data_IF_932552563243
#
_entry.id   IF_932552563243
#
_cell.length_a   1.000
_cell.length_b   1.000
_cell.length_c   1.000
_cell.angle_alpha   90.00
_cell.angle_beta   90.00
_cell.angle_gamma   90.00
#
_symmetry.space_group_name_H-M   'P 1'
#
loop_
_entity.id
_entity.type
_entity.pdbx_description
1 polymer ?
#
# COMPACT_ATOMS: atom_id res chain seq x y z
N UNK A 1 -5.23 -3.61 23.14
CA UNK A 1 -4.42 -2.92 24.52
C UNK A 1 -3.99 -4.12 25.87
N UNK A 2 -3.13 -3.81 26.68
CA UNK A 2 -2.90 -4.50 27.64
C UNK A 2 -3.47 -4.28 28.81
N UNK A 3 -4.38 -4.93 29.43
CA UNK A 3 -4.93 -4.78 31.04
C UNK A 3 -4.59 -4.14 31.79
N UNK A 4 -5.39 -2.92 32.12
CA UNK A 4 -4.97 -2.16 33.62
C UNK A 4 -4.47 -2.44 34.16
N UNK A 5 -3.83 -1.78 35.30
CA UNK A 5 -2.74 -2.46 35.93
C UNK A 5 -4.05 -2.88 37.49
N UNK A 6 -4.52 -2.48 37.59
CA UNK A 6 -5.31 -2.59 38.66
C UNK A 6 -6.05 -4.46 38.29
N UNK A 7 -6.59 -4.14 37.16
CA UNK A 7 -7.20 -5.90 36.54
C UNK A 7 -6.11 -7.08 36.78
N UNK A 8 -4.72 -6.85 36.52
CA UNK A 8 -3.83 -7.92 36.43
C UNK A 8 -3.92 -7.98 37.86
N UNK A 9 -4.08 -7.32 39.20
CA UNK A 9 -3.73 -7.80 40.20
C UNK A 9 -5.25 -8.28 41.08
N UNK A 10 -5.95 -7.85 40.46
CA UNK A 10 -7.89 -8.25 40.94
C UNK A 10 -8.28 -9.97 39.97
N UNK A 11 -8.02 -9.88 38.81
CA UNK A 11 -8.26 -10.68 38.40
C UNK A 11 -7.92 -12.21 39.09
N UNK A 12 -6.65 -12.65 39.11
CA UNK A 12 -6.59 -13.57 39.81
C UNK A 12 -7.29 -14.18 41.47
N UNK A 13 -7.88 -13.35 41.91
CA UNK A 13 -8.27 -12.94 43.27
C UNK A 13 -9.56 -13.25 42.78
N UNK A 14 -10.21 -13.07 41.60
CA UNK A 14 -11.39 -12.76 41.29
C UNK A 14 -11.95 -14.58 40.48
N UNK A 15 -10.62 -14.77 39.85
CA UNK A 15 -10.74 -16.59 39.27
C UNK A 15 -10.80 -17.22 40.58
N UNK A 16 -9.80 -17.08 41.86
CA UNK A 16 -9.66 -18.36 42.70
C UNK A 16 -11.30 -18.51 43.43
N UNK A 17 -12.02 -17.10 43.43
CA UNK A 17 -13.18 -17.24 43.89
C UNK A 17 -14.55 -17.64 43.45
N UNK A 18 -14.56 -17.43 41.83
CA UNK A 18 -15.20 -17.84 40.62
C UNK A 18 -14.27 -18.11 39.78
N UNK A 19 -14.57 -19.81 39.35
CA UNK A 19 -13.49 -19.86 37.82
C UNK A 19 -13.96 -19.99 37.16
N UNK A 20 -15.46 -19.61 36.96
CA UNK A 20 -16.25 -19.47 35.82
C UNK A 20 -16.20 -17.82 35.33
N UNK A 21 -15.35 -17.13 36.15
CA UNK A 21 -16.49 -15.67 35.86
C UNK A 21 -15.38 -14.95 34.51
N UNK A 22 -13.74 -15.66 34.36
CA UNK A 22 -13.49 -15.17 33.11
C UNK A 22 -13.88 -15.89 32.04
N UNK A 23 -14.05 -17.42 31.65
CA UNK A 23 -15.04 -17.77 30.75
C UNK A 23 -16.20 -17.44 30.49
N UNK A 24 -17.05 -16.80 31.31
CA UNK A 24 -18.15 -16.38 31.11
C UNK A 24 -18.15 -14.85 30.78
N UNK A 25 -17.59 -14.16 31.21
CA UNK A 25 -17.23 -12.44 30.68
C UNK A 25 -16.63 -12.91 29.21
N UNK A 26 -15.55 -13.56 29.05
CA UNK A 26 -14.95 -13.42 27.35
C UNK A 26 -16.07 -14.35 26.78
N UNK A 27 -17.62 -15.14 26.90
CA UNK A 27 -18.15 -15.85 26.26
C UNK A 27 -19.64 -14.52 26.08
N UNK A 28 -19.53 -13.59 26.82
CA UNK A 28 -20.24 -12.96 27.38
C UNK A 28 -20.21 -11.79 25.92
N UNK A 29 -18.75 -11.45 25.82
CA UNK A 29 -17.98 -10.73 24.84
C UNK A 29 -17.96 -11.13 23.44
N UNK A 30 -17.87 -12.27 23.47
CA UNK A 30 -17.82 -12.67 22.35
C UNK A 30 -18.71 -13.04 21.25
N UNK A 31 -20.36 -13.06 22.45
CA UNK A 31 -21.90 -13.54 21.77
C UNK A 31 -21.90 -12.05 21.56
N UNK A 32 -21.67 -10.91 22.28
CA UNK A 32 -21.91 -9.29 22.16
C UNK A 32 -23.06 -9.45 21.99
N UNK A 33 -24.29 -9.98 22.59
CA UNK A 33 -25.66 -9.89 22.12
C UNK A 33 -26.61 -8.59 22.34
N UNK A 34 -25.87 -7.42 23.22
CA UNK A 34 -26.19 -6.04 22.56
C UNK A 34 -25.37 -5.23 21.33
N UNK A 35 -24.93 -5.90 21.19
CA UNK A 35 -24.57 -5.28 19.07
C UNK A 35 -25.42 -4.56 18.80
N UNK A 36 -26.63 -4.78 18.53
CA UNK A 36 -27.90 -4.60 17.79
C UNK A 36 -28.50 -3.29 18.62
N UNK A 37 -28.53 -3.32 19.64
CA UNK A 37 -28.88 -2.12 20.63
C UNK A 37 -27.97 -0.79 20.66
N UNK A 38 -26.33 -1.30 20.45
CA UNK A 38 -25.97 -0.47 20.33
C UNK A 38 -25.63 0.73 18.75
N UNK A 39 -26.29 -0.16 17.85
CA UNK A 39 -26.30 0.14 16.75
C UNK A 39 -27.15 1.43 16.69
N UNK A 40 -28.79 1.23 17.27
CA UNK A 40 -29.81 2.09 17.15
C UNK A 40 -29.04 3.16 17.79
N UNK A 41 -28.07 3.63 18.86
CA UNK A 41 -27.42 4.94 19.70
C UNK A 41 -26.26 5.33 18.54
N UNK A 42 -26.04 4.27 17.89
CA UNK A 42 -25.48 4.88 16.85
C UNK A 42 -25.63 5.72 15.56
N UNK A 43 -26.94 4.83 15.18
CA UNK A 43 -27.83 5.68 14.24
C UNK A 43 -28.04 7.17 14.81
N UNK A 44 -28.58 7.26 15.96
CA UNK A 44 -28.92 8.40 16.91
C UNK A 44 -27.72 9.57 16.63
N UNK A 45 -26.73 8.71 17.24
CA UNK A 45 -25.54 9.88 17.31
C UNK A 45 -25.10 10.41 16.00
N UNK A 46 -25.07 9.50 14.69
CA UNK A 46 -24.90 10.10 13.37
C UNK A 46 -25.90 10.92 13.09
N UNK A 47 -27.26 10.72 13.27
CA UNK A 47 -28.04 11.38 12.91
C UNK A 47 -28.09 13.10 13.34
N UNK A 48 -27.79 12.87 14.95
CA UNK A 48 -27.71 14.22 15.75
C UNK A 48 -26.22 14.94 14.82
N UNK A 49 -25.36 14.44 14.67
CA UNK A 49 -24.41 14.90 14.09
C UNK A 49 -24.55 15.76 12.65
N UNK A 50 -25.32 15.32 12.09
CA UNK A 50 -25.88 15.39 10.43
C UNK A 50 -26.67 16.81 10.80
N UNK A 51 -27.56 16.73 11.70
CA UNK A 51 -28.57 17.69 12.05
C UNK A 51 -27.90 18.81 12.32
N UNK A 52 -26.53 18.63 13.36
CA UNK A 52 -25.51 19.80 13.74
C UNK A 52 -24.70 20.07 12.48
N UNK A 53 -24.98 19.78 11.24
CA UNK A 53 -23.85 20.01 10.01
C UNK A 53 -22.51 19.37 9.74
N UNK A 54 -22.50 18.32 10.52
CA UNK A 54 -21.51 17.17 10.20
C UNK A 54 -21.56 16.57 8.75
N UNK A 55 -20.69 16.41 8.15
CA UNK A 55 -20.36 16.00 7.00
C UNK A 55 -19.32 14.77 6.97
N UNK A 56 -19.60 13.47 6.53
CA UNK A 56 -18.70 12.64 6.74
C UNK A 56 -18.49 12.12 4.81
N UNK A 57 -17.12 11.25 5.37
CA UNK A 57 -16.46 10.91 4.16
C UNK A 57 -16.01 9.65 4.78
N UNK A 58 -16.45 7.95 3.75
CA UNK A 58 -16.39 7.22 4.36
C UNK A 58 -14.62 6.76 3.81
N UNK A 59 -13.91 6.16 4.28
CA UNK A 59 -12.81 5.57 3.86
C UNK A 59 -12.27 3.90 4.53
N UNK A 60 -12.27 2.93 3.46
CA UNK A 60 -11.84 1.99 3.36
C UNK A 60 -10.33 1.44 4.04
N UNK A 61 -10.13 0.36 4.75
CA UNK A 61 -8.86 0.07 5.31
C UNK A 61 -8.80 -1.43 5.62
N UNK A 62 -7.64 -2.04 6.13
CA UNK A 62 -7.86 -3.29 6.30
C UNK A 62 -6.86 -3.41 7.69
N UNK A 63 -6.81 -4.35 8.38
CA UNK A 63 -5.81 -4.06 9.91
C UNK A 63 -4.46 -4.87 9.54
N UNK A 64 -3.82 -4.39 8.06
CA UNK A 64 -2.45 -4.67 7.66
C UNK A 64 -1.96 -3.81 7.78
N UNK A 65 -0.78 -3.69 8.41
CA UNK A 65 0.04 -2.83 8.47
C UNK A 65 0.62 -2.60 7.13
N UNK A 66 1.76 -1.68 6.77
CA UNK A 66 2.60 -1.46 5.86
C UNK A 66 2.02 0.14 4.69
N UNK A 67 2.42 -0.15 3.60
CA UNK A 67 2.35 0.93 2.48
C UNK A 67 0.72 1.73 2.42
N UNK A 68 0.26 0.92 2.61
CA UNK A 68 -1.52 1.53 2.31
C UNK A 68 -2.20 2.43 3.67
N UNK A 69 -1.72 1.70 4.96
CA UNK A 69 -1.90 2.69 6.36
C UNK A 69 -0.94 4.21 6.16
N UNK A 70 0.23 4.14 5.57
CA UNK A 70 1.06 5.45 5.20
C UNK A 70 -0.05 6.11 4.09
N UNK A 71 -0.34 5.36 2.86
CA UNK A 71 -0.87 6.25 1.53
C UNK A 71 -1.96 6.65 1.82
N UNK A 72 -2.73 6.25 3.49
CA UNK A 72 -4.20 7.04 3.50
C UNK A 72 -3.86 8.32 4.51
N UNK A 73 -2.79 7.85 5.18
CA UNK A 73 -2.29 9.32 6.39
C UNK A 73 -1.70 10.78 5.34
N UNK A 74 -0.68 9.72 4.15
CA UNK A 74 0.15 10.81 3.22
C UNK A 74 -1.30 11.27 2.58
N UNK A 75 -2.14 10.85 2.10
CA UNK A 75 -3.41 11.48 0.79
C UNK A 75 -4.09 12.41 2.50
N UNK A 76 -4.70 12.22 3.13
CA UNK A 76 -5.53 12.44 4.26
C UNK A 76 -4.69 14.02 4.66
N UNK A 77 -3.29 13.93 4.61
CA UNK A 77 -2.17 15.10 5.24
C UNK A 77 -2.58 15.74 3.72
N UNK A 78 -1.98 15.65 2.57
CA UNK A 78 -2.27 16.72 1.83
C UNK A 78 -2.81 17.09 1.10
N UNK A 79 -4.60 16.68 1.44
CA UNK A 79 -6.27 16.65 0.80
C UNK A 79 -7.26 16.77 1.54
N UNK A 80 -6.68 15.79 2.54
CA UNK A 80 -8.19 15.60 4.21
C UNK A 80 -9.33 15.44 3.27
N UNK A 81 -10.73 15.20 3.22
CA UNK A 81 -12.35 15.37 2.90
C UNK A 81 -12.47 16.25 2.75
N UNK A 82 -12.35 17.65 2.48
CA UNK A 82 -13.18 18.90 2.18
C UNK A 82 -13.68 19.38 3.17
N UNK A 83 -13.35 18.96 4.51
CA UNK A 83 -13.93 19.53 5.62
C UNK A 83 -14.74 18.31 6.11
N UNK A 84 -14.76 17.43 5.60
CA UNK A 84 -15.85 16.13 6.40
C UNK A 84 -14.80 15.10 7.00
N UNK A 85 -15.71 14.20 8.28
CA UNK A 85 -15.19 13.72 9.18
C UNK A 85 -14.96 12.13 8.31
N UNK A 86 -13.47 11.67 8.62
CA UNK A 86 -13.88 10.35 8.27
C UNK A 86 -14.74 9.92 9.16
N UNK A 87 -15.45 8.66 8.29
CA UNK A 87 -15.87 7.45 8.78
C UNK A 87 -14.94 6.36 8.62
N UNK A 88 -14.37 5.68 9.61
CA UNK A 88 -13.40 4.38 8.82
C UNK A 88 -14.44 3.49 8.73
N UNK A 89 -13.80 2.51 7.69
CA UNK A 89 -14.65 0.79 7.40
C UNK A 89 -13.90 0.23 7.50
N UNK A 90 -12.79 -0.81 8.23
CA UNK A 90 -12.38 -2.21 8.50
C UNK A 90 -12.33 -3.23 8.49
N UNK A 91 -11.98 -4.26 8.80
CA UNK A 91 -11.92 -5.54 9.04
C UNK A 91 -11.23 -5.87 10.33
N UNK A 92 -11.32 -6.48 11.35
CA UNK A 92 -10.62 -6.27 12.47
C UNK A 92 -9.60 -8.06 12.30
N UNK A 93 -9.00 -8.24 13.17
CA UNK A 93 -8.53 -9.63 13.01
C UNK A 93 -9.50 -10.85 12.98
N UNK A 94 -10.37 -10.74 13.81
CA UNK A 94 -11.28 -11.69 14.37
C UNK A 94 -12.36 -11.53 13.19
N UNK A 95 -11.89 -10.73 11.98
CA UNK A 95 -12.70 -10.86 10.86
C UNK A 95 -14.34 -10.24 10.57
N UNK A 96 -14.25 -9.67 12.06
CA UNK A 96 -15.34 -8.42 12.17
C UNK A 96 -15.32 -7.35 10.70
N UNK A 97 -15.92 -6.57 10.73
CA UNK A 97 -16.51 -5.85 9.45
C UNK A 97 -16.44 -4.62 10.51
N UNK A 98 -15.22 -3.55 10.78
CA UNK A 98 -15.64 -2.43 11.89
C UNK A 98 -16.18 -0.96 11.30
N UNK A 99 -17.22 -0.28 11.66
CA UNK A 99 -17.63 1.17 11.36
C UNK A 99 -16.69 1.91 12.38
N UNK A 100 -16.27 2.78 12.39
CA UNK A 100 -15.66 3.65 13.26
C UNK A 100 -15.56 4.87 13.30
N UNK A 101 -15.92 5.75 13.92
CA UNK A 101 -15.59 7.18 13.81
C UNK A 101 -15.13 8.17 15.54
N UNK A 102 -13.93 9.43 14.93
CA UNK A 102 -13.81 10.15 16.24
C UNK A 102 -14.65 10.91 16.88
N UNK A 103 -15.14 11.86 15.99
CA UNK A 103 -16.48 12.70 16.68
C UNK A 103 -17.75 12.86 15.17
N UNK A 104 -18.64 12.14 15.63
CA UNK A 104 -19.52 11.52 17.06
C UNK A 104 -18.53 10.02 17.40
N UNK A 105 -17.88 10.06 18.58
CA UNK A 105 -17.31 8.51 18.97
C UNK A 105 -18.44 7.28 18.63
N UNK A 106 -18.18 6.56 17.91
CA UNK A 106 -18.76 5.26 17.45
C UNK A 106 -17.53 4.18 17.09
N UNK A 107 -18.11 3.02 17.26
CA UNK A 107 -17.44 1.87 17.16
C UNK A 107 -18.53 0.89 16.92
N UNK A 108 -19.09 0.38 15.81
CA UNK A 108 -19.78 -0.64 15.57
C UNK A 108 -19.16 -1.95 15.31
N UNK A 109 -19.40 -3.06 15.26
CA UNK A 109 -18.77 -4.58 14.69
C UNK A 109 -20.02 -4.88 13.88
N UNK A 110 -19.84 -5.77 13.00
CA UNK A 110 -20.77 -6.60 12.18
C UNK A 110 -20.30 -7.45 11.53
N UNK A 111 -20.91 -8.49 11.24
CA UNK A 111 -20.72 -10.19 11.05
C UNK A 111 -20.92 -10.13 9.96
N UNK A 112 -19.67 -11.03 8.41
CA UNK A 112 -20.39 -10.96 7.37
C UNK A 112 -21.89 -11.20 6.57
N UNK A 113 -22.40 -12.12 7.89
CA UNK A 113 -24.38 -11.98 7.46
C UNK A 113 -25.05 -10.27 7.77
N UNK A 114 -24.38 -9.02 8.49
CA UNK A 114 -25.32 -8.02 8.95
C UNK A 114 -25.13 -7.19 8.07
N UNK A 115 -24.73 -6.97 7.08
CA UNK A 115 -24.00 -6.53 5.44
C UNK A 115 -25.28 -5.04 5.62
N UNK A 116 -26.66 -5.29 5.63
CA UNK A 116 -27.66 -4.44 5.48
C UNK A 116 -27.19 -3.51 7.02
N UNK A 117 -27.52 -4.10 8.00
CA UNK A 117 -27.55 -3.26 9.27
C UNK A 117 -26.08 -2.09 8.91
N UNK A 118 -25.09 -2.61 8.48
CA UNK A 118 -23.99 -1.81 8.11
C UNK A 118 -24.28 -0.76 7.36
N UNK A 119 -24.97 -0.55 5.97
CA UNK A 119 -25.38 0.09 5.06
C UNK A 119 -26.24 0.74 5.52
N UNK A 120 -27.51 0.36 6.41
CA UNK A 120 -28.14 1.30 7.30
C UNK A 120 -27.81 2.22 7.92
N UNK A 121 -26.81 1.73 9.11
CA UNK A 121 -25.78 3.40 9.31
C UNK A 121 -25.28 3.86 8.45
N UNK A 122 -24.49 3.09 7.45
CA UNK A 122 -24.47 4.26 6.70
C UNK A 122 -25.03 5.12 5.56
N UNK A 123 -26.00 4.79 5.75
CA UNK A 123 -27.65 5.44 4.71
C UNK A 123 -27.65 6.76 5.98
N UNK A 124 -27.56 6.53 7.50
CA UNK A 124 -27.58 7.82 7.83
C UNK A 124 -26.46 8.82 8.15
N UNK A 125 -25.39 8.05 8.38
CA UNK A 125 -24.27 9.12 7.99
C UNK A 125 -24.31 9.63 6.44
N UNK A 126 -24.96 9.13 5.76
CA UNK A 126 -24.87 9.91 4.20
C UNK A 126 -23.63 10.73 3.79
N UNK A 127 -22.44 9.75 3.84
CA UNK A 127 -21.45 9.99 3.18
C UNK A 127 -21.10 10.67 2.03
N UNK A 128 -20.82 11.75 1.55
CA UNK A 128 -20.82 12.19 0.30
C UNK A 128 -19.52 11.52 -0.90
N UNK A 129 -18.12 11.51 0.14
CA UNK A 129 -17.12 10.96 -0.63
C UNK A 129 -16.68 9.83 0.26
N UNK A 130 -16.41 8.57 -1.27
CA UNK A 130 -15.94 7.35 -0.86
C UNK A 130 -14.94 7.18 -1.33
N UNK A 131 -13.89 6.59 -0.28
CA UNK A 131 -12.92 5.87 -0.68
C UNK A 131 -12.33 4.82 -0.10
N UNK A 132 -12.26 4.06 -1.21
CA UNK A 132 -11.73 2.34 -1.03
C UNK A 132 -10.77 2.29 -0.87
N UNK A 133 -9.66 2.60 -0.05
CA UNK A 133 -8.02 2.11 -0.26
C UNK A 133 -7.79 0.52 -0.11
N UNK A 134 -8.28 -0.38 0.77
CA UNK A 134 -8.86 -1.90 0.98
C UNK A 134 -9.96 -2.50 0.82
N UNK A 135 -10.24 -3.86 -0.30
CA UNK A 135 -11.07 -5.00 0.37
C UNK A 135 -10.40 -5.95 0.76
N UNK A 136 -9.55 -6.26 1.04
CA UNK A 136 -8.50 -7.32 1.33
C UNK A 136 -9.21 -7.69 2.75
N UNK A 137 -10.09 -9.11 3.17
CA UNK A 137 -10.81 -9.25 4.28
C UNK A 137 -11.73 -8.94 4.38
N UNK A 138 -12.54 -7.86 3.65
CA UNK A 138 -13.84 -8.23 3.64
C UNK A 138 -14.78 -9.06 3.00
N UNK A 139 -16.17 -8.97 3.52
CA UNK A 139 -16.83 -10.72 2.97
C UNK A 139 -17.67 -9.97 2.20
N UNK A 140 -18.01 -11.13 0.95
CA UNK A 140 -18.39 -10.65 -0.44
C UNK A 140 -19.66 -9.90 -0.38
N UNK A 141 -20.74 -10.28 1.21
CA UNK A 141 -21.67 -9.42 1.39
C UNK A 141 -21.72 -8.27 1.33
N UNK A 142 -20.53 -7.81 1.70
CA UNK A 142 -20.32 -6.40 1.86
C UNK A 142 -19.42 -5.32 0.96
N UNK A 143 -18.67 -6.22 0.11
CA UNK A 143 -18.12 -6.01 -0.86
C UNK A 143 -19.36 -5.66 -2.33
N UNK A 144 -20.47 -6.42 -2.55
CA UNK A 144 -21.35 -6.54 -3.03
C UNK A 144 -22.44 -5.28 -2.52
N UNK A 145 -23.08 -5.45 -1.61
CA UNK A 145 -23.57 -4.21 -0.78
C UNK A 145 -22.89 -2.66 -1.16
N UNK A 146 -21.56 -2.81 -1.26
CA UNK A 146 -21.05 -1.60 -1.26
C UNK A 146 -21.24 -0.86 -2.49
N UNK A 147 -20.94 -1.97 -3.87
CA UNK A 147 -21.22 -2.01 -4.94
C UNK A 147 -22.99 -1.11 -5.10
N UNK A 148 -23.89 -1.50 -4.59
CA UNK A 148 -25.15 -1.49 -4.95
C UNK A 148 -25.31 -0.11 -3.74
N UNK A 149 -24.51 0.48 -2.96
CA UNK A 149 -24.85 1.41 -2.23
C UNK A 149 -24.24 2.44 -2.29
N UNK A 150 -23.14 2.58 -3.44
CA UNK A 150 -22.09 3.65 -4.31
C UNK A 150 -23.39 4.59 -4.99
N UNK A 151 -24.48 4.14 -5.09
CA UNK A 151 -25.37 5.77 -5.92
C UNK A 151 -24.19 6.00 -7.10
N UNK A 152 -25.06 7.31 -6.77
CA UNK A 152 -24.34 8.91 -7.47
C UNK A 152 -23.53 8.94 -6.29
N UNK A 153 -22.99 8.91 -5.39
CA UNK A 153 -21.86 9.46 -4.71
C UNK A 153 -20.51 9.57 -5.26
N UNK A 154 -19.70 10.35 -4.69
CA UNK A 154 -18.37 10.85 -5.08
C UNK A 154 -17.37 9.38 -4.53
N UNK A 155 -16.63 8.81 -5.31
CA UNK A 155 -16.53 7.30 -4.99
C UNK A 155 -14.89 6.99 -6.05
N UNK A 156 -13.77 6.70 -5.04
CA UNK A 156 -12.75 6.45 -5.30
C UNK A 156 -12.30 4.96 -4.88
N UNK A 157 -12.15 4.07 -6.09
CA UNK A 157 -11.29 3.50 -5.76
C UNK A 157 -9.46 3.18 -5.94
N UNK A 158 -8.84 3.19 -4.92
CA UNK A 158 -7.38 2.82 -5.03
C UNK A 158 -6.48 1.24 -4.84
N UNK A 159 -6.47 0.98 -5.87
CA UNK A 159 -5.59 -0.16 -6.30
C UNK A 159 -4.44 0.28 -5.82
N UNK A 160 -4.07 -0.40 -4.22
CA UNK A 160 -3.02 -0.21 -3.62
C UNK A 160 -2.24 -2.10 -3.63
N UNK A 161 -2.99 -2.39 -4.74
CA UNK A 161 -2.42 -4.30 -4.89
C UNK A 161 -3.50 -4.65 -5.94
N UNK A 162 -3.44 -6.42 -6.03
CA UNK A 162 -3.60 -6.88 -7.37
C UNK A 162 -5.33 -7.64 -7.06
N UNK A 163 -5.47 -7.59 -5.34
CA UNK A 163 -6.25 -8.54 -4.75
C UNK A 163 -7.56 -8.26 -5.78
N UNK A 164 -8.14 -7.22 -5.96
CA UNK A 164 -9.24 -7.38 -7.49
C UNK A 164 -9.06 -8.48 -8.10
N UNK A 165 -7.88 -7.95 -8.69
CA UNK A 165 -7.70 -9.15 -10.06
C UNK A 165 -7.50 -10.75 -9.32
N UNK A 166 -6.42 -10.75 -8.32
CA UNK A 166 -5.80 -12.11 -7.87
C UNK A 166 -6.11 -12.03 -6.36
N UNK A 167 -6.77 -13.34 -5.57
CA UNK A 167 -6.89 -13.58 -4.58
C UNK A 167 -5.98 -13.98 -3.79
N UNK A 168 -4.77 -13.89 -4.53
CA UNK A 168 -3.41 -14.09 -4.03
C UNK A 168 -2.96 -12.64 -3.56
N UNK A 169 -3.24 -11.91 -3.94
CA UNK A 169 -2.79 -10.16 -3.91
C UNK A 169 -1.67 -10.12 -5.03
N UNK A 170 -0.02 -11.09 -4.64
CA UNK A 170 0.75 -11.09 -5.30
C UNK A 170 1.23 -11.13 -7.09
N UNK A 171 -0.42 -12.28 -7.51
CA UNK A 171 0.12 -12.77 -8.65
C UNK A 171 1.30 -13.82 -8.75
N UNK A 172 2.03 -14.35 -7.50
CA UNK A 172 2.81 -15.15 -7.33
C UNK A 172 2.39 -16.65 -7.24
N UNK A 173 2.21 -17.21 -8.39
CA UNK A 173 1.82 -18.92 -8.19
C UNK A 173 2.35 -19.67 -6.65
N UNK A 174 1.57 -21.14 -6.98
CA UNK A 174 1.62 -21.70 -5.61
C UNK A 174 3.28 -21.98 -6.02
N UNK A 175 3.83 -22.55 -7.07
CA UNK A 175 5.38 -22.76 -6.72
C UNK A 175 5.97 -21.63 -6.88
N UNK A 176 5.73 -19.95 -6.44
CA UNK A 176 6.68 -19.12 -6.35
C UNK A 176 7.24 -18.43 -7.50
N UNK A 177 6.32 -18.74 -8.33
CA UNK A 177 6.84 -17.45 -9.47
C UNK A 177 5.50 -16.73 -10.17
N UNK A 178 6.25 -15.21 -10.74
CA UNK A 178 5.16 -14.63 -11.05
C UNK A 178 4.21 -14.97 -12.32
N UNK A 179 2.98 -14.48 -12.64
CA UNK A 179 2.32 -15.29 -13.44
C UNK A 179 1.59 -14.55 -13.99
N UNK A 180 2.34 -13.27 -14.09
CA UNK A 180 2.07 -12.40 -14.82
C UNK A 180 0.58 -11.41 -15.40
N UNK A 181 -0.60 -12.03 -14.16
CA UNK A 181 -2.03 -11.88 -14.85
C UNK A 181 -2.41 -13.38 -15.63
N UNK A 182 -2.99 -14.63 -15.02
CA UNK A 182 -2.97 -15.26 -15.78
C UNK A 182 -4.94 -15.79 -16.25
N UNK A 183 -5.25 -16.16 -17.03
CA UNK A 183 -6.76 -16.20 -17.22
C UNK A 183 -7.23 -17.22 -16.01
N UNK A 184 -8.43 -17.01 -15.69
CA UNK A 184 -8.92 -17.34 -14.24
C UNK A 184 -9.03 -19.15 -14.20
N UNK A 185 -9.20 -19.90 -15.54
CA UNK A 185 -9.07 -21.31 -15.22
C UNK A 185 -7.52 -21.57 -14.44
N UNK A 186 -6.69 -20.65 -15.01
CA UNK A 186 -5.44 -21.33 -14.60
C UNK A 186 -5.27 -20.52 -13.03
N UNK A 187 -5.79 -19.45 -12.75
CA UNK A 187 -5.51 -19.11 -11.67
C UNK A 187 -6.67 -19.97 -10.58
N UNK A 188 -7.48 -20.87 -11.01
CA UNK A 188 -8.22 -21.99 -10.37
C UNK A 188 -7.29 -23.25 -9.45
N UNK A 189 -6.45 -23.54 -11.06
CA UNK A 189 -5.65 -24.38 -10.06
C UNK A 189 -4.63 -23.88 -9.36
N UNK A 190 -4.29 -22.50 -9.84
CA UNK A 190 -3.42 -22.09 -8.23
C UNK A 190 -3.82 -22.00 -6.88
N UNK A 191 -4.78 -21.21 -7.24
CA UNK A 191 -5.84 -21.12 -5.82
C UNK A 191 -5.68 -22.58 -4.75
N UNK A 192 -6.25 -23.98 -5.80
CA UNK A 192 -6.83 -24.75 -5.12
C UNK A 192 -5.46 -25.57 -4.74
N UNK A 193 -4.21 -24.78 -5.43
CA UNK A 193 -2.89 -26.11 -4.83
C UNK A 193 -2.26 -24.80 -3.83
N UNK A 194 -2.36 -23.87 -3.65
CA UNK A 194 -1.38 -22.43 -2.36
C UNK A 194 -2.50 -21.98 -2.12
N UNK A 195 -3.71 -22.19 -1.98
CA UNK A 195 -4.99 -21.00 -1.37
C UNK A 195 -4.77 -19.73 -2.07
N UNK A 196 -5.53 -19.32 -1.61
CA UNK A 196 -5.80 -17.52 -1.46
C UNK A 196 -4.51 -16.89 -0.80
N UNK A 197 -4.99 -15.45 -0.62
CA UNK A 197 -3.95 -14.57 0.51
C UNK A 197 -4.50 -15.00 1.49
N UNK A 198 -3.64 -15.22 2.84
CA UNK A 198 -4.42 -15.75 4.21
C UNK A 198 -5.57 -14.95 5.04
N UNK A 199 -5.11 -13.59 4.73
CA UNK A 199 -6.26 -12.56 4.91
C UNK A 199 -7.93 -12.73 4.47
N UNK A 200 -7.63 -13.53 3.00
CA UNK A 200 -8.73 -13.31 1.91
C UNK A 200 -9.90 -14.30 2.61
N UNK A 201 -11.45 -13.73 2.99
CA UNK A 201 -12.17 -14.15 3.54
C UNK A 201 -13.08 -14.86 2.16
N UNK A 202 -12.45 -14.77 0.66
CA UNK A 202 -13.36 -14.91 -0.43
C UNK A 202 -13.02 -16.70 -0.85
N UNK A 203 -12.63 -17.33 -0.26
CA UNK A 203 -11.91 -18.62 -0.15
C UNK A 203 -13.54 -19.34 -0.97
N UNK A 204 -14.33 -19.15 -0.84
CA UNK A 204 -15.65 -19.98 -1.72
C UNK A 204 -15.53 -19.32 -3.50
N UNK A 205 -15.39 -18.31 -3.47
CA UNK A 205 -15.13 -17.83 -4.90
C UNK A 205 -14.21 -18.49 -5.91
N UNK A 206 -14.76 -18.94 -6.90
CA UNK A 206 -13.64 -19.27 -7.89
C UNK A 206 -12.77 -17.77 -8.32
N UNK A 207 -11.90 -17.96 -8.71
CA UNK A 207 -11.30 -16.76 -9.32
C UNK A 207 -11.96 -15.95 -10.34
N UNK A 208 -12.91 -16.48 -11.07
CA UNK A 208 -13.61 -15.98 -12.07
C UNK A 208 -14.45 -15.58 -11.62
N UNK A 209 -15.43 -15.49 -10.56
CA UNK A 209 -16.65 -15.03 -9.71
C UNK A 209 -15.72 -13.67 -9.00
N UNK A 210 -14.59 -14.07 -8.49
CA UNK A 210 -13.81 -12.71 -7.61
C UNK A 210 -13.69 -11.37 -8.61
N UNK A 211 -13.19 -12.48 -9.70
CA UNK A 211 -12.84 -11.16 -10.60
C UNK A 211 -14.13 -10.61 -10.92
N UNK A 212 -15.29 -11.21 -11.12
CA UNK A 212 -16.49 -10.81 -11.70
C UNK A 212 -17.43 -9.80 -10.68
N UNK A 213 -17.27 -9.99 -9.61
CA UNK A 213 -17.74 -9.37 -8.24
C UNK A 213 -16.82 -7.79 -7.69
N UNK A 214 -15.16 -7.84 -8.17
CA UNK A 214 -14.42 -6.40 -8.54
C UNK A 214 -15.01 -5.98 -9.37
N UNK A 215 -15.10 -6.47 -10.68
CA UNK A 215 -15.18 -5.49 -11.89
C UNK A 215 -16.86 -5.15 -12.02
N UNK A 216 -17.85 -5.74 -11.16
CA UNK A 216 -19.15 -4.96 -11.20
C UNK A 216 -18.95 -3.76 -10.12
N UNK A 217 -18.23 -3.89 -9.36
CA UNK A 217 -17.77 -3.20 -8.22
C UNK A 217 -17.08 -1.80 -8.67
N UNK A 218 -15.99 -2.58 -9.29
CA UNK A 218 -15.47 -0.97 -9.95
C UNK A 218 -15.62 -0.02 -11.14
N UNK A 219 -17.16 -0.79 -11.72
CA UNK A 219 -17.54 -0.30 -12.61
C UNK A 219 -18.28 1.25 -11.91
N UNK A 220 -18.75 0.89 -10.41
CA UNK A 220 -19.47 1.91 -10.05
C UNK A 220 -18.83 3.10 -9.59
N UNK A 221 -17.41 3.01 -9.45
CA UNK A 221 -16.99 4.31 -9.02
C UNK A 221 -16.43 5.20 -9.48
N UNK A 222 -16.51 6.35 -9.55
CA UNK A 222 -16.27 7.72 -10.02
C UNK A 222 -14.99 7.72 -10.11
N UNK A 223 -14.56 7.19 -9.85
CA UNK A 223 -12.37 7.59 -10.15
C UNK A 223 -11.99 5.84 -9.67
N UNK A 224 -11.48 4.93 -10.94
CA UNK A 224 -10.63 3.91 -10.67
C UNK A 224 -8.76 4.15 -10.61
N UNK A 225 -8.41 4.35 -9.42
CA UNK A 225 -6.82 5.42 -9.42
C UNK A 225 -5.94 3.72 -9.03
N UNK A 226 -4.61 4.03 -10.33
CA UNK A 226 -3.70 2.63 -9.52
C UNK A 226 -2.70 4.08 -9.39
N UNK A 227 -1.46 3.66 -8.68
CA UNK A 227 -0.15 3.83 -8.47
C UNK A 227 0.89 4.36 -9.27
N UNK A 228 0.48 3.57 -10.12
CA UNK A 228 1.71 3.76 -11.60
C UNK A 228 1.27 2.76 -12.55
N UNK A 229 1.56 3.06 -13.65
CA UNK A 229 1.17 2.54 -15.34
C UNK A 229 1.29 1.29 -15.33
N UNK A 230 2.46 0.71 -14.79
CA UNK A 230 2.68 -1.13 -14.52
C UNK A 230 1.55 -1.39 -13.90
N UNK A 231 0.93 -1.19 -12.80
CA UNK A 231 -0.70 -1.69 -12.16
C UNK A 231 -1.72 -1.34 -12.84
N UNK A 232 -1.97 -0.51 -13.46
CA UNK A 232 -2.91 -0.23 -14.72
C UNK A 232 -2.43 -0.91 -15.47
N UNK A 233 -1.48 -1.40 -16.52
CA UNK A 233 -1.11 -2.28 -17.12
C UNK A 233 -1.58 -3.94 -17.15
N UNK A 234 -0.97 -4.29 -15.89
CA UNK A 234 -1.97 -5.56 -15.09
C UNK A 234 -3.69 -5.34 -15.17
N UNK A 235 -4.19 -4.57 -14.36
CA UNK A 235 -5.40 -3.99 -14.04
C UNK A 235 -6.17 -4.40 -15.15
N UNK A 236 -5.83 -3.87 -16.37
CA UNK A 236 -7.04 -3.67 -17.80
C UNK A 236 -6.86 -4.52 -18.20
N UNK A 237 -5.53 -5.72 -18.13
CA UNK A 237 -5.65 -6.72 -19.35
C UNK A 237 -7.40 -8.07 -18.31
N UNK A 238 -7.62 -7.38 -17.10
CA UNK A 238 -8.75 -8.60 -16.51
C UNK A 238 -10.13 -7.70 -16.72
N UNK A 239 -9.97 -6.00 -16.35
CA UNK A 239 -11.12 -4.80 -16.22
C UNK A 239 -11.13 -4.14 -17.37
N UNK A 240 -11.07 -4.37 -18.77
CA UNK A 240 -10.68 -4.04 -19.78
C UNK A 240 -11.69 -2.56 -19.96
N UNK A 241 -13.00 -2.46 -19.03
CA UNK A 241 -14.32 -1.64 -19.45
C UNK A 241 -13.60 -0.73 -18.50
N UNK A 242 -12.60 -0.67 -17.40
CA UNK A 242 -13.14 -0.25 -16.38
C UNK A 242 -11.55 1.25 -16.89
N UNK A 243 -12.19 2.56 -16.75
CA UNK A 243 -11.36 3.22 -16.90
C UNK A 243 -10.17 3.94 -15.78
N UNK A 244 -9.37 3.28 -15.36
CA UNK A 244 -8.23 3.95 -15.21
C UNK A 244 -7.48 5.46 -15.12
N UNK A 245 -7.15 5.83 -13.72
CA UNK A 245 -5.99 6.82 -13.27
C UNK A 245 -5.07 6.49 -12.77
N UNK A 246 -4.12 7.07 -13.61
CA UNK A 246 -2.71 6.95 -12.50
C UNK A 246 -2.09 8.41 -12.04
N UNK A 247 -2.27 7.80 -10.37
CA UNK A 247 -2.22 8.80 -9.66
C UNK A 247 -0.95 8.28 -8.70
N UNK A 248 0.15 8.71 -8.43
CA UNK A 248 0.82 7.87 -7.49
C UNK A 248 0.50 8.35 -6.35
N UNK A 249 1.09 7.53 -5.15
CA UNK A 249 1.06 8.38 -3.65
C UNK A 249 1.80 9.55 -3.46
N UNK A 250 0.95 10.86 -2.34
CA UNK A 250 1.81 11.93 -2.66
C UNK A 250 2.51 11.53 -1.67
N UNK A 251 4.11 12.11 -1.42
CA UNK A 251 4.94 12.05 -0.63
C UNK A 251 5.60 13.76 -0.26
N UNK A 252 5.68 14.05 0.62
CA UNK A 252 5.78 15.31 0.58
C UNK A 252 7.51 14.96 0.81
N UNK A 253 8.39 16.22 0.05
CA UNK A 253 9.66 16.63 0.34
C UNK A 253 9.50 17.52 2.26
N UNK A 254 10.07 16.37 3.09
CA UNK A 254 10.28 17.34 4.29
C UNK A 254 11.97 17.46 4.55
N UNK A 255 12.32 18.27 4.24
CA UNK A 255 13.78 18.80 4.36
C UNK A 255 14.65 19.37 3.34
N UNK A 256 15.70 19.19 3.45
CA UNK A 256 16.66 19.68 2.20
C UNK A 256 16.84 18.70 0.81
N UNK A 257 17.98 19.27 -0.09
CA UNK A 257 17.14 18.24 -1.40
C UNK A 257 17.77 17.39 -1.04
N UNK A 258 17.22 16.22 -1.66
CA UNK A 258 18.20 15.26 -1.78
C UNK A 258 19.04 14.92 -2.31
N UNK A 259 20.66 15.30 -2.14
CA UNK A 259 21.30 14.50 -3.37
C UNK A 259 22.10 13.54 -3.02
N UNK A 260 22.72 13.00 -4.22
CA UNK A 260 23.40 10.97 -4.57
C UNK A 260 24.37 11.07 -3.31
N UNK A 261 24.26 9.70 -2.57
CA UNK A 261 24.70 9.38 -1.41
C UNK A 261 26.52 8.95 -2.02
N UNK A 262 27.34 9.84 -1.23
CA UNK A 262 28.46 9.72 -1.45
C UNK A 262 28.81 8.02 -0.73
N UNK A 263 29.50 7.17 -1.14
CA UNK A 263 29.48 5.89 -0.54
C UNK A 263 30.51 4.74 -0.95
N UNK A 264 30.63 3.36 -0.83
CA UNK A 264 31.22 2.69 -2.12
C UNK A 264 30.38 1.63 -2.33
N UNK A 265 30.92 0.83 -3.05
CA UNK A 265 29.72 -0.10 -4.28
C UNK A 265 30.05 -1.59 -3.64
N UNK A 266 30.62 -1.85 -2.34
CA UNK A 266 31.19 -2.90 -2.00
C UNK A 266 29.77 -3.40 -1.01
N UNK A 267 29.63 -2.29 -0.30
CA UNK A 267 28.23 -2.92 0.79
C UNK A 267 27.16 -2.53 0.00
N UNK A 268 26.22 -3.61 -0.26
CA UNK A 268 24.57 -3.42 -1.09
C UNK A 268 23.60 -3.12 0.32
N UNK A 269 23.13 -2.21 0.36
CA UNK A 269 21.59 -1.68 0.94
C UNK A 269 20.21 -2.53 0.41
N UNK A 270 19.41 -2.62 1.60
CA UNK A 270 17.97 -3.28 0.75
C UNK A 270 17.38 -3.20 2.63
N UNK A 271 16.51 -2.52 2.05
CA UNK A 271 15.43 -2.17 3.20
C UNK A 271 13.96 -2.28 3.51
N UNK A 272 13.59 -2.93 4.61
CA UNK A 272 12.10 -3.37 4.91
C UNK A 272 12.11 -4.79 5.33
N UNK A 273 10.99 -5.12 5.47
CA UNK A 273 10.27 -6.73 5.94
C UNK A 273 10.57 -7.48 4.33
N UNK A 274 12.00 -8.19 3.92
CA UNK A 274 12.11 -8.64 3.14
C UNK A 274 11.33 -10.35 2.70
N UNK A 275 10.46 -10.29 2.63
CA UNK A 275 9.61 -11.51 2.34
C UNK A 275 9.63 -12.36 1.23
N UNK A 276 9.30 -13.49 0.84
CA UNK A 276 9.76 -14.01 -0.29
C UNK A 276 9.06 -12.94 -1.54
N UNK A 277 7.77 -12.64 -1.56
CA UNK A 277 7.60 -11.53 -2.57
C UNK A 277 8.26 -10.79 -2.80
N UNK A 278 9.27 -10.05 -2.04
CA UNK A 278 10.74 -8.82 -2.04
C UNK A 278 11.98 -9.85 -2.27
N UNK A 279 11.67 -11.16 -2.48
CA UNK A 279 12.84 -11.55 -3.12
C UNK A 279 13.63 -12.75 -2.35
N UNK A 280 13.39 -12.41 -0.72
CA UNK A 280 14.72 -13.45 0.25
C UNK A 280 15.23 -14.52 -0.55
N UNK A 281 14.34 -14.91 -1.05
CA UNK A 281 15.35 -16.40 -1.56
C UNK A 281 16.29 -16.01 -3.01
N UNK A 282 15.90 -15.10 -3.43
CA UNK A 282 16.77 -14.48 -4.61
C UNK A 282 18.10 -13.54 -3.91
N UNK A 283 17.86 -13.07 -3.14
CA UNK A 283 18.86 -12.37 -2.09
C UNK A 283 20.21 -13.48 -1.73
N UNK A 284 19.33 -14.91 -0.81
CA UNK A 284 20.45 -16.10 -0.78
C UNK A 284 21.08 -16.40 -1.63
N UNK A 285 20.48 -16.99 -3.04
CA UNK A 285 20.96 -16.82 -4.04
C UNK A 285 22.14 -16.23 -4.47
N UNK A 286 21.78 -14.73 -4.76
CA UNK A 286 22.63 -13.44 -4.74
C UNK A 286 24.16 -13.87 -3.86
N UNK A 287 23.70 -13.52 -2.42
CA UNK A 287 24.61 -13.86 -1.42
C UNK A 287 25.64 -14.78 -1.38
N UNK A 288 24.78 -16.17 -1.67
CA UNK A 288 26.06 -17.25 -1.38
C UNK A 288 26.87 -17.41 -2.92
N UNK A 289 26.34 -16.90 -4.48
CA UNK A 289 26.79 -16.73 -5.17
C UNK A 289 28.45 -15.98 -5.11
N UNK A 290 28.04 -14.45 -4.40
CA UNK A 290 28.61 -13.40 -4.20
C UNK A 290 29.91 -14.27 -3.13
N UNK A 291 30.03 -15.04 -2.73
CA UNK A 291 30.55 -15.57 -1.35
C UNK A 291 31.95 -16.34 -2.99
N UNK A 292 31.29 -16.92 -3.63
CA UNK A 292 32.10 -17.62 -4.30
C UNK A 292 33.09 -16.79 -5.24
N UNK A 293 32.25 -15.56 -6.31
CA UNK A 293 32.86 -14.80 -7.89
C UNK A 293 32.97 -13.17 -7.44
N UNK A 294 32.67 -12.90 -5.77
CA UNK A 294 32.23 -11.17 -5.44
C UNK A 294 32.50 -11.53 -4.39
N UNK A 295 34.33 -11.77 -3.90
CA UNK A 295 34.35 -11.97 -2.52
C UNK A 295 34.42 -10.21 -1.69
N UNK A 296 34.42 -9.19 -2.31
CA UNK A 296 34.62 -7.66 -2.12
C UNK A 296 32.86 -7.37 -1.89
N UNK A 297 32.47 -8.27 -1.75
CA UNK A 297 30.48 -7.48 -2.05
C UNK A 297 30.27 -8.21 -0.84
N UNK A 298 29.19 -7.85 -0.17
CA UNK A 298 28.42 -7.61 1.46
C UNK A 298 27.50 -7.00 1.10
N UNK A 299 26.22 -7.45 2.04
CA UNK A 299 25.00 -7.32 1.66
C UNK A 299 24.08 -6.63 3.08
N UNK A 300 23.48 -5.29 3.19
CA UNK A 300 22.95 -5.53 4.51
C UNK A 300 21.42 -5.16 4.04
N UNK A 301 20.82 -6.04 5.41
CA UNK A 301 19.13 -6.02 5.33
C UNK A 301 18.98 -4.78 6.68
N UNK A 302 18.63 -3.81 6.33
CA UNK A 302 17.70 -2.82 7.29
C UNK A 302 16.59 -3.18 7.56
N UNK A 303 16.03 -3.88 8.01
CA UNK A 303 15.03 -4.73 8.69
C UNK A 303 14.91 -6.37 8.84
N UNK A 304 14.30 -6.88 8.30
CA UNK A 304 14.44 -8.69 8.49
C UNK A 304 13.81 -9.17 7.45
N UNK A 305 13.97 -10.31 7.28
CA UNK A 305 13.58 -11.28 6.43
C UNK A 305 12.95 -12.76 7.08
N UNK A 306 12.00 -13.42 6.59
CA UNK A 306 12.03 -14.87 6.77
C UNK A 306 13.18 -16.18 6.89
N UNK A 307 14.24 -15.50 6.14
CA UNK A 307 15.34 -17.09 6.40
C UNK A 307 16.69 -15.88 6.80
N UNK A 308 16.10 -15.11 8.23
CA UNK A 308 17.48 -14.76 8.97
C UNK A 308 18.55 -15.22 9.35
N UNK A 309 18.78 -16.96 9.39
CA UNK A 309 19.74 -17.11 9.86
C UNK A 309 20.05 -18.30 8.60
N UNK A 310 19.52 -18.53 7.32
CA UNK A 310 19.87 -18.69 6.20
C UNK A 310 20.83 -18.02 5.82
N UNK A 311 20.38 -16.64 5.34
CA UNK A 311 21.47 -15.29 5.27
C UNK A 311 22.32 -15.04 5.92
N UNK A 312 22.47 -14.63 7.09
CA UNK A 312 23.69 -14.89 8.44
C UNK A 312 24.32 -16.02 8.05
N UNK A 313 23.79 -17.40 7.94
CA UNK A 313 25.08 -18.57 7.79
C UNK A 313 25.87 -18.06 6.55
N UNK A 314 25.75 -17.38 5.20
CA UNK A 314 26.38 -17.55 4.04
C UNK A 314 27.75 -16.34 4.76
N UNK A 315 27.54 -15.43 5.63
CA UNK A 315 28.96 -14.44 6.10
C UNK A 315 29.27 -13.39 5.62
N UNK A 316 28.40 -13.13 4.45
CA UNK A 316 28.61 -12.04 3.61
C UNK A 316 27.08 -11.14 3.78
N UNK A 317 26.37 -11.59 4.60
CA UNK A 317 24.92 -10.47 5.08
C UNK A 317 24.63 -9.95 6.36
N UNK A 318 24.28 -8.89 6.70
CA UNK A 318 23.94 -8.65 8.04
C UNK A 318 22.91 -8.27 8.07
N UNK A 319 21.51 -7.81 8.96
CA UNK A 319 20.47 -8.13 8.87
C UNK A 319 20.36 -7.23 10.67
N UNK A 320 19.75 -5.78 10.62
CA UNK A 320 19.63 -4.78 12.07
C UNK A 320 18.57 -5.62 12.99
N UNK A 321 17.31 -6.40 11.94
CA UNK A 321 16.02 -6.93 13.04
C UNK A 321 15.25 -5.63 12.65
N UNK A 322 13.84 -5.68 13.12
CA UNK A 322 12.31 -4.82 13.19
C UNK A 322 13.52 -4.09 14.10
N UNK A 323 12.96 -2.19 13.11
CA UNK A 323 13.14 -1.15 13.55
C UNK A 323 11.53 -0.12 13.66
N UNK A 324 11.82 0.66 14.71
CA UNK A 324 10.80 2.10 14.54
C UNK A 324 11.33 2.71 13.46
N UNK A 325 10.19 3.72 12.71
CA UNK A 325 10.43 4.56 11.91
C UNK A 325 11.66 5.70 12.18
N UNK A 326 11.68 6.08 14.02
CA UNK A 326 13.16 6.81 14.52
C UNK A 326 14.24 6.55 14.39
N UNK A 327 14.09 5.01 13.80
CA UNK A 327 15.36 4.62 14.42
C UNK A 327 16.17 4.59 13.00
N UNK A 328 15.20 4.52 11.69
CA UNK A 328 15.80 4.11 10.53
C UNK A 328 16.92 5.68 9.64
N UNK A 329 17.02 6.39 10.68
CA UNK A 329 17.49 7.41 10.03
C UNK A 329 19.34 7.10 10.66
N UNK A 330 19.37 6.27 11.89
CA UNK A 330 20.79 6.13 12.32
C UNK A 330 21.14 4.55 11.68
N UNK A 331 19.97 3.79 11.45
CA UNK A 331 20.53 2.69 11.30
C UNK A 331 21.22 3.19 9.65
N UNK A 332 20.86 4.00 8.65
CA UNK A 332 21.07 4.37 7.39
C UNK A 332 22.63 4.98 7.83
N UNK A 333 22.75 5.83 8.57
CA UNK A 333 24.11 6.35 8.95
C UNK A 333 25.25 5.37 8.68
N UNK A 334 24.58 4.16 9.53
CA UNK A 334 25.55 2.90 9.72
C UNK A 334 26.30 2.38 8.78
N UNK A 335 25.70 2.47 7.53
CA UNK A 335 25.87 1.90 6.33
C UNK A 335 26.81 2.69 5.51
N UNK A 336 28.23 2.19 4.70
CA UNK A 336 29.03 2.52 3.74
C UNK A 336 28.81 2.82 2.41
N UNK A 337 28.19 2.00 2.08
CA UNK A 337 27.10 1.80 1.22
C UNK A 337 26.25 2.65 0.24
N UNK A 338 26.54 3.18 -0.93
CA UNK A 338 25.55 3.98 -1.92
C UNK A 338 24.50 3.63 -2.52
N UNK A 339 24.64 2.46 -2.78
CA UNK A 339 23.80 1.29 -3.83
C UNK A 339 22.42 0.67 -2.77
N UNK A 340 21.24 0.57 -3.74
CA UNK A 340 20.33 -0.11 -2.80
C UNK A 340 19.63 -1.27 -3.66
N UNK A 341 19.48 -2.24 -3.44
CA UNK A 341 19.01 -3.67 -4.14
C UNK A 341 17.60 -3.58 -4.04
N UNK A 342 16.49 -4.16 -4.56
CA UNK A 342 15.65 -4.24 -5.02
C UNK A 342 15.38 -5.26 -5.11
N UNK A 343 14.78 -6.77 -5.02
CA UNK A 343 14.54 -7.87 -5.48
C UNK A 343 13.17 -8.37 -5.54
N UNK A 344 12.27 -7.64 -5.78
CA UNK A 344 10.45 -7.85 -6.02
C UNK A 344 10.21 -8.76 -6.94
N UNK A 345 9.67 -9.92 -6.18
CA UNK A 345 9.46 -11.32 -7.49
C UNK A 345 7.76 -10.82 -7.59
N UNK A 346 7.42 -10.26 -7.75
CA UNK A 346 6.54 -9.23 -8.27
C UNK A 346 6.11 -7.81 -8.18
N UNK A 347 4.94 -7.34 -9.48
CA UNK A 347 4.93 -5.78 -9.88
C UNK A 347 4.37 -5.17 -8.33
N UNK A 348 5.49 -5.14 -7.54
CA UNK A 348 4.81 -3.55 -6.55
C UNK A 348 4.10 -2.19 -7.25
N UNK A 349 2.74 -2.50 -6.80
CA UNK A 349 2.64 -1.38 -6.89
C UNK A 349 2.89 0.30 -7.07
N UNK A 350 3.12 0.13 -5.45
CA UNK A 350 4.05 1.47 -4.74
C UNK A 350 5.08 1.06 -4.12
N UNK A 351 6.19 1.59 -4.11
CA UNK A 351 6.84 1.30 -3.05
C UNK A 351 7.82 2.65 -1.99
N UNK A 352 7.57 2.36 -0.59
CA UNK A 352 7.52 3.31 0.37
C UNK A 352 9.26 3.00 0.27
N UNK A 353 9.79 2.26 0.70
CA UNK A 353 10.89 1.79 1.08
C UNK A 353 12.14 2.42 -0.35
N UNK A 354 11.77 2.43 -1.77
CA UNK A 354 12.18 3.52 -2.56
C UNK A 354 12.02 4.42 -1.97
N UNK A 355 11.13 4.90 -2.12
CA UNK A 355 11.20 6.54 -1.28
C UNK A 355 11.94 6.76 -0.23
N UNK A 356 12.43 5.99 0.56
CA UNK A 356 12.89 6.45 1.87
C UNK A 356 14.21 6.21 1.32
N UNK A 357 15.04 5.71 0.74
CA UNK A 357 16.64 5.24 0.09
C UNK A 357 16.72 6.32 -0.59
N UNK A 358 15.67 6.29 -1.46
CA UNK A 358 16.24 7.72 -2.40
C UNK A 358 16.52 9.26 -1.78
N UNK A 359 15.32 9.53 -0.82
CA UNK A 359 15.35 10.12 0.09
C UNK A 359 16.32 10.83 0.98
N UNK A 360 17.44 9.54 1.22
CA UNK A 360 18.71 9.40 1.69
C UNK A 360 19.66 9.17 0.92
N UNK A 361 19.54 9.80 -0.39
CA UNK A 361 20.39 9.50 -1.56
C UNK A 361 21.04 8.23 -2.00
N UNK A 362 20.25 7.10 -1.94
CA UNK A 362 20.52 5.68 -2.61
C UNK A 362 20.50 5.38 -3.57
N UNK A 363 21.58 4.80 -4.56
CA UNK A 363 20.67 4.73 -5.51
C UNK A 363 20.60 3.34 -5.99
N UNK A 364 19.31 3.23 -6.73
CA UNK A 364 18.21 1.98 -6.81
C UNK A 364 18.95 1.11 -7.64
N UNK A 365 18.89 -0.43 -7.23
CA UNK A 365 18.60 -1.30 -8.58
C UNK A 365 17.71 -1.95 -8.21
N UNK A 366 17.18 -2.41 -9.59
CA UNK A 366 15.48 -2.73 -9.21
C UNK A 366 15.12 -3.53 -10.84
N UNK A 367 15.03 -4.87 -10.33
CA UNK A 367 14.17 -5.38 -11.73
C UNK A 367 13.47 -5.01 -12.62
N UNK A 368 13.44 -5.02 -13.93
CA UNK A 368 12.38 -4.53 -14.91
C UNK A 368 11.04 -5.27 -14.67
N UNK A 369 9.82 -4.77 -13.52
CA UNK A 369 8.92 -4.52 -12.71
C UNK A 369 8.73 -4.17 -12.04
N UNK A 370 7.23 -3.48 -12.23
CA UNK A 370 6.59 -2.97 -11.13
C UNK A 370 6.63 -1.39 -10.91
N UNK A 371 6.03 -0.59 -10.49
CA UNK A 371 6.23 0.62 -9.90
C UNK A 371 7.65 1.07 -9.75
N UNK A 372 8.24 0.18 -8.59
CA UNK A 372 10.09 0.54 -8.82
C UNK A 372 10.80 0.99 -9.93
N UNK A 373 10.03 0.29 -10.88
CA UNK A 373 10.90 0.36 -12.34
C UNK A 373 10.46 1.33 -13.20
N UNK A 374 9.65 1.66 -13.36
CA UNK A 374 8.28 2.83 -13.84
C UNK A 374 8.97 4.24 -13.35
N UNK A 375 9.14 4.02 -11.66
CA UNK A 375 9.78 5.10 -11.02
C UNK A 375 11.23 5.82 -11.56
N UNK A 376 12.29 4.69 -11.50
CA UNK A 376 13.61 4.87 -11.46
C UNK A 376 13.82 5.12 -12.90
N UNK A 377 13.06 4.21 -13.78
CA UNK A 377 13.34 5.21 -15.41
C UNK A 377 13.14 6.68 -15.64
N UNK A 378 12.18 6.80 -15.23
CA UNK A 378 11.50 8.05 -15.14
C UNK A 378 12.36 9.19 -14.43
N UNK A 379 13.10 9.28 -12.91
CA UNK A 379 13.86 9.89 -12.43
C UNK A 379 15.09 9.87 -13.35
N UNK A 380 15.81 8.85 -13.57
CA UNK A 380 17.10 8.55 -14.64
C UNK A 380 18.23 8.96 -13.57
N UNK A 381 17.38 8.34 -12.42
CA UNK A 381 18.39 7.39 -11.24
C UNK A 381 18.12 6.54 -10.56
N UNK A 382 19.45 5.44 -10.38
CA UNK A 382 19.30 4.42 -10.59
C UNK A 382 18.98 3.33 -11.98
N UNK A 383 19.38 1.91 -11.56
CA UNK A 383 19.35 1.19 -13.19
C UNK A 383 18.24 0.38 -12.82
N UNK A 384 18.01 -0.14 -13.93
CA UNK A 384 16.88 -1.43 -14.17
C UNK A 384 17.12 -2.47 -14.90
N UNK A 385 17.80 -3.36 -14.42
CA UNK A 385 17.74 -4.55 -14.69
C UNK A 385 16.62 -5.88 -15.27
N UNK A 386 16.70 -6.48 -16.08
CA UNK A 386 16.03 -7.77 -16.34
C UNK A 386 15.35 -8.09 -15.34
N UNK A 387 14.12 -8.84 -15.46
CA UNK A 387 13.22 -9.55 -14.57
C UNK A 387 12.52 -11.09 -15.69
N UNK A 388 12.98 -12.34 -14.94
CA UNK A 388 13.64 -11.99 -13.85
C UNK A 388 14.60 -11.64 -13.42
N UNK A 389 15.10 -11.48 -12.02
CA UNK A 389 16.63 -11.04 -11.75
C UNK A 389 17.26 -12.46 -11.44
N UNK A 390 18.80 -12.59 -12.49
CA UNK A 390 19.42 -13.46 -12.73
C UNK A 390 21.05 -13.33 -11.76
N UNK A 391 21.08 -14.23 -10.56
CA UNK A 391 21.82 -13.83 -9.34
C UNK A 391 23.62 -13.33 -10.71
N UNK A 392 23.80 -13.66 -10.51
CA UNK A 392 25.05 -13.37 -11.85
C UNK A 392 25.08 -12.12 -12.57
N UNK A 393 23.88 -12.10 -13.24
CA UNK A 393 24.06 -10.43 -14.08
C UNK A 393 23.41 -9.66 -12.99
N UNK A 394 22.69 -9.77 -11.82
CA UNK A 394 23.02 -8.88 -10.96
C UNK A 394 24.38 -8.33 -10.67
N UNK A 395 25.49 -9.66 -10.13
CA UNK A 395 26.27 -9.02 -9.38
C UNK A 395 27.50 -8.36 -10.16
N UNK A 396 27.88 -8.88 -11.55
CA UNK A 396 28.10 -8.08 -13.00
C UNK A 396 27.73 -6.75 -13.08
N UNK A 397 26.56 -6.57 -12.65
CA UNK A 397 26.28 -5.22 -13.15
C UNK A 397 26.75 -4.31 -11.66
N UNK A 398 26.41 -4.78 -10.68
CA UNK A 398 27.30 -4.01 -9.13
C UNK A 398 28.91 -3.82 -9.64
N UNK A 399 29.19 -4.86 -10.38
CA UNK A 399 30.73 -4.61 -10.81
C UNK A 399 31.26 -3.77 -12.00
N UNK A 400 30.23 -3.81 -12.60
CA UNK A 400 30.47 -2.59 -13.86
C UNK A 400 29.76 -1.40 -13.58
N UNK A 401 29.20 -1.36 -12.41
CA UNK A 401 29.03 0.00 -11.50
C UNK A 401 30.17 0.42 -10.72
N UNK A 402 30.57 -0.59 -10.23
CA UNK A 402 32.04 -0.09 -9.44
C UNK A 402 33.17 0.10 -10.40
N UNK A 403 33.08 -0.36 -11.59
CA UNK A 403 34.57 -0.16 -12.41
C UNK A 403 33.81 1.43 -13.42
N UNK A 404 32.98 1.78 -12.89
CA UNK A 404 32.31 2.94 -13.92
C UNK A 404 31.93 2.93 -15.22
N UNK A 405 32.21 1.48 -15.71
CA UNK A 405 31.34 1.17 -17.24
C UNK A 405 30.12 1.23 -17.24
N UNK A 406 28.84 1.21 -16.24
CA UNK A 406 27.82 1.63 -15.98
C UNK A 406 27.45 2.74 -15.28
N UNK A 407 26.94 4.27 -15.65
CA UNK A 407 26.60 4.87 -14.92
C UNK A 407 25.19 4.76 -14.51
N UNK A 408 24.97 4.80 -13.00
CA UNK A 408 23.70 4.66 -12.49
C UNK A 408 22.99 5.74 -12.35
N UNK A 409 23.28 7.08 -12.72
CA UNK A 409 22.45 8.12 -12.77
C UNK A 409 23.43 8.89 -13.54
N UNK A 410 21.56 9.24 -14.60
CA UNK A 410 22.03 9.99 -16.40
C UNK A 410 22.45 11.71 -15.31
N UNK A 411 23.26 12.34 -16.29
CA UNK A 411 23.55 13.75 -16.14
C UNK A 411 22.41 14.62 -15.45
N UNK A 412 22.68 15.18 -14.67
CA UNK A 412 21.76 15.96 -14.32
C UNK A 412 20.13 15.42 -13.78
N UNK A 413 20.36 14.31 -13.54
CA UNK A 413 19.00 13.07 -12.85
C UNK A 413 19.43 13.55 -11.09
N UNK A 414 18.63 14.53 -10.67
CA UNK A 414 18.53 14.11 -9.22
C UNK A 414 17.16 13.31 -8.38
N UNK A 415 17.62 12.81 -7.02
CA UNK A 415 16.60 12.02 -6.17
C UNK A 415 14.97 12.63 -6.61
N UNK A 416 14.99 14.58 -6.34
CA UNK A 416 13.80 14.67 -6.19
C UNK A 416 12.67 14.48 -7.44
N UNK A 417 13.51 13.97 -8.35
CA UNK A 417 12.40 13.43 -9.67
C UNK A 417 11.53 12.42 -8.97
N UNK A 418 11.45 11.60 -7.70
CA UNK A 418 11.08 10.05 -7.48
C UNK A 418 9.48 10.89 -6.50
N UNK A 419 9.47 12.46 -6.10
CA UNK A 419 8.65 12.79 -5.48
C UNK A 419 7.46 13.20 -6.01
N UNK A 420 6.45 13.99 -5.04
CA UNK A 420 5.11 14.55 -6.34
C UNK A 420 5.70 15.93 -6.45
N UNK A 421 5.28 16.17 -8.16
CA UNK A 421 5.47 17.67 -7.99
C UNK A 421 4.15 18.63 -7.60
N UNK A 422 3.97 20.13 -7.56
CA UNK A 422 2.81 20.64 -7.10
C UNK A 422 1.93 19.81 -7.75
N UNK A 423 2.05 20.50 -9.56
CA UNK A 423 0.55 20.25 -10.28
C UNK A 423 0.13 18.61 -9.75
N UNK A 424 0.96 17.46 -9.51
CA UNK A 424 0.83 16.06 -9.24
C UNK A 424 -0.56 16.37 -8.08
N UNK A 425 -0.07 16.99 -6.95
CA UNK A 425 -1.00 17.56 -5.75
C UNK A 425 -2.30 18.40 -5.98
N UNK A 426 -1.94 18.98 -6.96
CA UNK A 426 -2.81 19.94 -7.27
C UNK A 426 -4.02 18.99 -7.86
N UNK A 427 -3.82 18.10 -8.87
CA UNK A 427 -4.74 16.82 -9.45
C UNK A 427 -5.02 15.68 -8.67
N UNK A 428 -4.12 15.56 -7.56
CA UNK A 428 -4.56 14.43 -6.58
C UNK A 428 -6.14 15.32 -5.55
N UNK A 429 -5.57 16.44 -5.05
CA UNK A 429 -6.62 17.44 -4.38
C UNK A 429 -8.18 17.82 -5.35
N UNK A 430 -7.91 18.10 -6.94
CA UNK A 430 -9.02 18.12 -7.79
C UNK A 430 -10.10 16.77 -7.74
N UNK A 431 -9.11 15.39 -8.04
CA UNK A 431 -9.42 14.07 -8.49
C UNK A 431 -10.71 13.98 -6.80
N UNK A 432 -9.76 14.06 -5.56
CA UNK A 432 -10.33 13.32 -4.31
C UNK A 432 -11.84 14.43 -3.87
N UNK A 433 -11.10 15.67 -3.91
CA UNK A 433 -12.46 16.53 -3.47
C UNK A 433 -13.82 17.11 -4.51
N UNK A 434 -13.50 16.57 -5.80
CA UNK A 434 -14.51 16.35 -7.07
C UNK A 434 -14.51 18.46 -7.60
N UNK A 435 -13.51 18.79 -7.65
CA UNK A 435 -13.04 19.95 -7.79
C UNK A 435 -13.27 20.57 -9.42
N UNK A 436 -13.84 21.40 -9.91
CA UNK A 436 -13.87 21.61 -11.70
C UNK A 436 -12.28 21.69 -11.95
N UNK A 437 -11.86 21.23 -13.27
CA UNK A 437 -10.87 22.17 -13.67
C UNK A 437 -10.98 23.85 -14.05
N UNK A 438 -9.59 24.68 -12.96
CA UNK A 438 -9.77 25.95 -12.93
C UNK A 438 -9.37 26.20 -14.69
N UNK A 439 -9.95 26.88 -15.54
CA UNK A 439 -10.20 27.33 -17.15
C UNK A 439 -8.36 27.96 -17.01
N UNK A 440 -7.30 27.98 -17.57
CA UNK A 440 -6.45 28.07 -17.60
C UNK A 440 -6.39 29.31 -18.36
N UNK A 441 -6.56 30.51 -17.60
CA UNK A 441 -6.65 31.72 -18.35
C UNK A 441 -5.46 32.00 -19.57
N UNK A 442 -5.68 31.42 -20.31
CA UNK A 442 -4.62 31.93 -21.41
C UNK A 442 -4.01 33.22 -20.95
N UNK A 443 -2.35 33.25 -20.82
CA UNK A 443 -1.61 34.45 -20.42
C UNK A 443 -1.79 35.40 -21.65
N UNK A 444 -2.15 36.68 -21.21
CA UNK A 444 -2.48 37.92 -22.07
C UNK A 444 -1.24 37.52 -23.41
N UNK A 445 -1.33 37.45 -24.37
CA UNK A 445 -0.01 37.46 -25.49
C UNK A 445 0.61 38.80 -25.70
N UNK A 446 2.18 38.69 -25.09
CA UNK A 446 2.63 39.91 -25.54
C UNK A 446 2.06 40.62 -26.85
N UNK A 447 2.18 41.95 -26.83
CA UNK A 447 1.34 43.36 -27.39
C UNK A 447 2.68 43.31 -28.46
N UNK A 448 2.40 43.41 -29.70
CA UNK A 448 3.31 43.40 -30.81
C UNK A 448 3.50 44.47 -30.73
N UNK A 449 4.88 44.84 -30.21
CA UNK A 449 5.53 46.56 -30.33
C UNK A 449 5.60 46.46 -32.12
N UNK A 450 4.50 47.77 -32.32
CA UNK A 450 4.73 48.24 -33.54
C UNK A 450 6.17 48.34 -34.06
N UNK A 451 6.70 48.26 -34.98
CA UNK A 451 7.97 48.55 -35.58
C UNK A 451 7.65 50.26 -36.31
N UNK A 452 8.57 51.32 -35.85
CA UNK A 452 8.40 52.44 -36.44
C UNK A 452 8.53 52.62 -38.15
N UNK A 453 7.87 53.41 -38.34
CA UNK A 453 7.84 53.45 -39.61
C UNK A 453 9.34 54.42 -40.34
N UNK A 454 9.81 54.05 -41.68
CA UNK A 454 11.17 54.64 -41.98
C UNK A 454 10.58 56.03 -42.47
N UNK A 455 11.22 57.07 -41.56
CA UNK A 455 11.20 58.15 -42.76
C UNK A 455 12.80 58.33 -43.44
#
# INVERSE_FOLDING_TARGET
>A
MSAPAWWRRTSPRLNALYPEYTPLIMAFEDRDGLRQLRWALDRARLARARAQGARFALVTSNALEGGTPKAIRDIEREVGYGGATRLSLSVTESGLVELSCATPLLCAHFNKDEAADLFALLDVADPRLVLAHQLLGFPASVIAGLRDWLGTRHSLYWAHDFYALCPRVTMIDAIGRFCGGADAATCGRCVEMGGAHETSVLNELSPAEHRALFDSLLAKFTHVIAPSENAVGYLRKVFAQIKFNVLPHPESRDGAAPAARAGNDTEIVMLGAIGPHKGSDKLLEIARRARLTHPHLSFRVIGYTNIDQALRAVGNVTITGKYTPEELPELLAQTKGRLALFLPAWPETYSYTLSELVKHGFIPLAPDIGAPADRIRKAGFGVVFPFPADAAAVLALIDEIAAGTVSPVREGALPEAFFSKPEDLERLNRIVLNQPRESVKAAPKPAKAKAPSPA
#
